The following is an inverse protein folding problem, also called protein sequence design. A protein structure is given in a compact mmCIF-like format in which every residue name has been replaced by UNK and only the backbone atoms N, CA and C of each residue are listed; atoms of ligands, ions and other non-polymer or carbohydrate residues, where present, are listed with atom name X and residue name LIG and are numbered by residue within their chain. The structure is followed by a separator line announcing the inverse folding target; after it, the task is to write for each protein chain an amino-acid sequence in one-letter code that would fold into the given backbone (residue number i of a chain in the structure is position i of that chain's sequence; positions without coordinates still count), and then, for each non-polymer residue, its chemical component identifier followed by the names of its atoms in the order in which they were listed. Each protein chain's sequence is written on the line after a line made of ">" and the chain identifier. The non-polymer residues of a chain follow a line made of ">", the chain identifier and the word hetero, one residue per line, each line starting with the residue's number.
data_IF_818057991339
#
_entry.id   IF_818057991339
#
_cell.length_a   1.000
_cell.length_b   1.000
_cell.length_c   1.000
_cell.angle_alpha   90.00
_cell.angle_beta   90.00
_cell.angle_gamma   90.00
#
_symmetry.space_group_name_H-M   'P 1'
#
loop_
_entity.id
_entity.type
_entity.pdbx_description
1 polymer ?
#
# COMPACT_ATOMS: atom_id res chain seq x y z
N UNK A 1 6.01 -21.10 36.26
CA UNK A 1 5.16 -22.52 35.80
C UNK A 1 3.88 -22.13 35.60
N UNK A 2 3.68 -21.76 33.80
CA UNK A 2 2.65 -22.42 33.24
C UNK A 2 1.11 -21.88 33.72
N UNK A 3 0.27 -21.46 32.43
CA UNK A 3 0.24 -21.68 31.38
C UNK A 3 -1.10 -20.47 30.74
N UNK A 4 -0.90 -20.41 29.52
CA UNK A 4 -1.66 -21.44 28.36
C UNK A 4 -2.48 -20.98 27.70
N UNK A 5 -3.37 -20.45 26.76
CA UNK A 5 -3.93 -20.74 26.14
C UNK A 5 -4.67 -19.28 25.55
N UNK A 6 -4.73 -18.66 24.54
CA UNK A 6 -5.22 -19.49 23.06
C UNK A 6 -6.47 -18.80 22.73
N UNK A 7 -6.31 -18.90 20.92
CA UNK A 7 -7.44 -18.61 20.48
C UNK A 7 -7.62 -17.53 19.37
N UNK A 8 -7.09 -17.82 18.17
CA UNK A 8 -7.91 -16.87 17.16
C UNK A 8 -9.82 -15.72 17.25
N UNK A 9 -9.47 -14.72 16.14
CA UNK A 9 -10.51 -14.03 16.27
C UNK A 9 -10.49 -13.78 15.07
N UNK A 10 -11.27 -14.85 14.45
CA UNK A 10 -12.46 -13.77 13.39
C UNK A 10 -12.79 -13.19 13.46
N UNK A 11 -13.14 -11.99 12.75
CA UNK A 11 -14.21 -10.73 12.82
C UNK A 11 -13.49 -9.72 12.25
N UNK A 12 -14.23 -8.98 10.93
CA UNK A 12 -14.78 -7.28 10.48
C UNK A 12 -15.32 -7.04 9.68
N UNK A 13 -16.63 -6.77 9.14
CA UNK A 13 -17.46 -6.04 10.19
C UNK A 13 -16.78 -4.54 10.04
N UNK A 14 -17.48 -4.19 9.28
CA UNK A 14 -17.72 -2.32 9.21
C UNK A 14 -16.65 -1.67 7.99
N UNK A 15 -17.13 -1.97 6.70
CA UNK A 15 -17.26 -0.72 6.19
C UNK A 15 -15.88 -0.18 5.50
N UNK A 16 -14.92 -0.10 6.04
CA UNK A 16 -13.73 1.14 5.60
C UNK A 16 -12.39 0.28 4.80
N UNK A 17 -12.09 0.96 3.95
CA UNK A 17 -10.80 0.53 3.43
C UNK A 17 -9.44 0.00 3.99
N UNK A 18 -9.30 -1.34 3.19
CA UNK A 18 -8.18 -1.43 4.09
C UNK A 18 -7.05 -0.28 4.05
N UNK A 19 -5.95 -0.13 4.97
CA UNK A 19 -5.45 1.15 5.20
C UNK A 19 -3.62 1.29 4.20
N UNK A 20 -3.94 -0.26 3.56
CA UNK A 20 -2.79 0.27 2.55
C UNK A 20 -3.36 0.58 1.33
N UNK A 21 -4.62 0.03 1.16
CA UNK A 21 -5.31 0.74 -0.33
C UNK A 21 -5.53 2.19 -0.22
N UNK A 22 -6.13 2.94 1.20
CA UNK A 22 -6.24 4.17 1.46
C UNK A 22 -4.74 5.29 1.19
N UNK A 23 -3.28 4.55 2.16
CA UNK A 23 -2.32 4.94 1.26
C UNK A 23 -1.83 4.90 0.09
N UNK A 24 -2.22 4.12 -0.23
CA UNK A 24 -1.72 3.90 -1.86
C UNK A 24 -2.36 4.89 -2.93
N UNK A 25 -3.73 5.03 -2.86
CA UNK A 25 -4.50 6.15 -3.57
C UNK A 25 -4.10 7.15 -2.96
N UNK A 26 -3.99 8.25 -1.51
CA UNK A 26 -3.43 8.70 -1.35
C UNK A 26 -1.71 9.69 -1.57
N UNK A 27 -0.99 8.44 -2.23
CA UNK A 27 0.09 8.40 -2.74
C UNK A 27 0.17 8.38 -4.05
N UNK A 28 -0.71 8.13 -4.96
CA UNK A 28 -0.87 8.64 -6.33
C UNK A 28 -2.26 9.35 -6.77
N UNK A 29 -2.52 9.77 -5.66
CA UNK A 29 -3.67 10.79 -5.87
C UNK A 29 -2.27 12.62 -5.57
N UNK A 30 -1.32 12.38 -5.39
CA UNK A 30 -0.35 13.61 -5.01
C UNK A 30 0.71 13.70 -6.05
N UNK A 31 0.20 15.14 -6.36
CA UNK A 31 0.61 15.72 -8.03
C UNK A 31 2.16 15.67 -7.77
N UNK A 32 2.57 15.61 -6.69
CA UNK A 32 3.80 16.03 -6.01
C UNK A 32 4.93 14.90 -6.42
N UNK A 33 3.94 13.72 -6.44
CA UNK A 33 4.38 12.26 -7.05
C UNK A 33 4.47 11.87 -7.88
N UNK A 34 3.95 12.89 -8.90
CA UNK A 34 3.38 12.52 -10.52
C UNK A 34 4.62 12.24 -11.32
N UNK A 35 5.66 12.52 -11.11
CA UNK A 35 7.23 12.16 -11.75
C UNK A 35 7.56 10.59 -11.55
N UNK A 36 7.33 10.31 -10.15
CA UNK A 36 7.57 8.49 -10.10
C UNK A 36 6.65 7.78 -10.29
N UNK A 37 4.71 8.02 -9.47
CA UNK A 37 4.16 7.58 -10.00
C UNK A 37 2.75 8.26 -10.61
N UNK A 38 1.62 8.37 -11.03
CA UNK A 38 0.63 8.66 -11.16
C UNK A 38 -0.88 7.89 -11.73
N UNK A 39 -1.39 8.38 -11.92
CA UNK A 39 -2.92 8.56 -11.86
C UNK A 39 -3.16 7.71 -14.12
N UNK A 40 -3.46 7.04 -14.47
CA UNK A 40 -3.75 7.01 -15.76
C UNK A 40 -4.56 7.78 -16.39
N UNK A 41 -4.72 8.18 -17.62
CA UNK A 41 -5.40 9.34 -18.07
C UNK A 41 -6.91 8.94 -18.03
N UNK A 42 -7.28 7.63 -17.74
CA UNK A 42 -8.77 7.29 -17.44
C UNK A 42 -8.94 7.26 -15.33
N UNK A 43 -8.10 7.57 -14.82
CA UNK A 43 -7.96 7.65 -13.56
C UNK A 43 -8.36 6.27 -12.90
N UNK A 44 -8.42 5.13 -13.71
CA UNK A 44 -8.74 3.84 -12.91
C UNK A 44 -7.87 2.58 -12.57
N UNK A 45 -6.06 3.76 -13.01
CA UNK A 45 -4.96 2.61 -12.89
C UNK A 45 -4.06 3.71 -12.53
N UNK A 46 -3.53 3.19 -12.21
CA UNK A 46 -1.93 4.04 -12.13
C UNK A 46 -0.16 3.33 -12.77
N UNK A 47 0.30 4.53 -12.51
CA UNK A 47 1.23 4.11 -13.96
C UNK A 47 2.58 4.21 -12.93
N UNK A 48 3.48 3.53 -12.56
CA UNK A 48 4.81 3.79 -11.80
C UNK A 48 6.00 4.07 -13.05
N UNK A 49 6.31 5.39 -13.43
CA UNK A 49 7.34 5.53 -14.14
C UNK A 49 8.57 5.27 -13.65
N UNK A 50 9.04 5.22 -12.63
CA UNK A 50 10.53 5.05 -11.75
C UNK A 50 10.08 4.09 -10.98
N UNK A 51 10.57 2.81 -10.58
CA UNK A 51 9.99 2.08 -9.82
C UNK A 51 11.21 1.99 -8.63
N UNK A 52 12.90 2.34 -8.88
CA UNK A 52 14.00 2.48 -8.44
C UNK A 52 13.69 3.84 -7.70
N UNK A 53 13.26 4.97 -7.89
CA UNK A 53 12.55 5.93 -6.71
C UNK A 53 11.44 5.62 -5.79
N UNK A 54 10.60 4.99 -6.49
CA UNK A 54 9.20 4.74 -6.13
C UNK A 54 9.70 3.86 -4.73
N UNK A 55 10.45 2.96 -4.63
CA UNK A 55 10.99 2.01 -4.05
C UNK A 55 11.79 3.13 -2.09
N UNK A 56 12.41 4.05 -3.04
CA UNK A 56 13.20 4.41 -2.30
C UNK A 56 12.79 5.60 -1.24
N UNK A 57 11.87 6.30 -1.91
CA UNK A 57 11.10 8.05 -1.74
C UNK A 57 10.04 7.33 -1.14
N UNK A 58 9.19 6.72 -2.29
CA UNK A 58 7.73 6.45 -1.94
C UNK A 58 7.04 5.83 -0.67
N UNK A 59 7.51 4.35 -0.49
CA UNK A 59 7.39 3.34 0.05
C UNK A 59 8.27 3.90 1.48
N UNK A 60 8.63 4.57 1.88
CA UNK A 60 9.39 4.53 3.36
C UNK A 60 8.37 5.91 3.73
N UNK A 61 7.84 6.56 2.89
CA UNK A 61 7.06 7.46 2.95
C UNK A 61 5.95 7.57 3.77
N UNK A 62 5.26 6.56 3.05
CA UNK A 62 4.04 5.92 3.00
C UNK A 62 3.82 4.65 3.85
N UNK A 63 4.92 3.79 3.64
CA UNK A 63 5.09 2.44 4.20
C UNK A 63 6.00 2.30 5.26
N UNK A 64 6.12 1.18 5.78
CA UNK A 64 7.31 0.65 7.09
C UNK A 64 8.78 -0.10 6.11
N UNK A 65 8.43 0.30 4.80
CA UNK A 65 9.77 -0.68 4.35
C UNK A 65 9.94 0.11 2.56
N UNK A 66 10.57 -0.12 2.25
CA UNK A 66 11.25 0.03 0.70
C UNK A 66 11.63 -1.26 -0.49
N UNK A 67 10.88 -2.41 0.06
CA UNK A 67 10.74 -2.90 -0.33
C UNK A 67 9.73 -3.10 -1.75
N UNK A 68 9.54 -2.86 -3.14
CA UNK A 68 8.87 -3.10 -3.95
C UNK A 68 8.01 -4.34 -4.32
N UNK A 69 8.98 -5.12 -4.08
CA UNK A 69 7.54 -7.04 -4.16
C UNK A 69 6.94 -6.77 -2.91
N UNK A 70 7.27 -6.42 -1.77
CA UNK A 70 6.47 -6.31 -0.96
C UNK A 70 5.23 -5.63 -1.13
N UNK A 71 5.35 -4.68 -1.51
CA UNK A 71 3.87 -3.80 -2.15
C UNK A 71 3.12 -4.26 -3.11
N UNK A 72 3.83 -5.14 -3.93
CA UNK A 72 3.42 -5.85 -5.12
C UNK A 72 2.61 -6.47 -4.67
N UNK A 73 3.26 -7.44 -3.72
CA UNK A 73 2.52 -8.84 -3.33
C UNK A 73 0.82 -8.33 -2.50
N UNK A 74 1.56 -7.10 -1.57
CA UNK A 74 0.24 -6.39 -0.81
C UNK A 74 -0.82 -5.83 -1.83
N UNK A 75 -0.74 -5.15 -3.44
CA UNK A 75 -1.45 -5.23 -4.53
C UNK A 75 -2.17 -6.39 -4.97
N UNK A 76 -1.15 -7.72 -5.36
CA UNK A 76 -1.81 -8.81 -5.70
C UNK A 76 -2.72 -9.38 -4.50
N UNK A 77 -3.25 -9.06 -3.35
CA UNK A 77 -3.50 -9.54 -2.44
C UNK A 77 -5.31 -9.11 -2.42
N UNK A 78 -5.70 -7.78 -2.68
CA UNK A 78 -6.52 -7.29 -3.18
C UNK A 78 -7.34 -7.00 -4.79
#
# INVERSE_FOLDING_TARGET
>A
MEGSGGGGGSGGGGGSPAPFLIKTYDMVDDASTDAIVSWSAAGNSFVVWNSPEFARVLLPTYFKHNNFSSFIRQLNTY
#
